data_IF_708770359762
#
_entry.id   IF_708770359762
#
_cell.length_a   1.000
_cell.length_b   1.000
_cell.length_c   1.000
_cell.angle_alpha   90.00
_cell.angle_beta   90.00
_cell.angle_gamma   90.00
#
_symmetry.space_group_name_H-M   'P 1'
#
loop_
_entity.id
_entity.type
_entity.pdbx_description
1 polymer ?
#
# COMPACT_ATOMS: atom_id res chain seq x y z
N UNK A 1 -7.33 -16.51 6.24
CA UNK A 1 -7.42 -15.61 4.53
C UNK A 1 -7.51 -14.12 5.14
N UNK A 2 -6.80 -13.04 4.94
CA UNK A 2 -6.74 -11.73 5.55
C UNK A 2 -8.15 -11.24 4.85
N UNK A 3 -8.53 -10.37 5.80
CA UNK A 3 -10.09 -10.06 5.27
C UNK A 3 -9.78 -8.42 5.73
N UNK A 4 -8.48 -8.01 6.24
CA UNK A 4 -8.54 -6.53 6.14
C UNK A 4 -7.49 -5.76 5.04
N UNK A 5 -7.92 -4.85 4.64
CA UNK A 5 -6.87 -3.37 3.93
C UNK A 5 -6.66 -2.76 4.13
N UNK A 6 -5.36 -2.07 4.25
CA UNK A 6 -5.37 -0.61 4.38
C UNK A 6 -4.75 0.00 2.80
N UNK A 7 -4.95 1.12 2.24
CA UNK A 7 -4.81 1.79 0.94
C UNK A 7 -3.89 2.90 2.21
N UNK A 8 -2.74 3.35 1.57
CA UNK A 8 -2.25 4.37 1.77
C UNK A 8 -2.34 5.39 0.87
N UNK A 9 -3.41 6.62 0.88
CA UNK A 9 -3.43 7.50 0.02
C UNK A 9 -2.93 8.69 0.38
N UNK A 10 -1.92 9.28 1.40
CA UNK A 10 -1.22 9.98 1.72
C UNK A 10 0.28 10.31 0.40
N UNK A 11 1.12 11.69 0.90
CA UNK A 11 1.68 12.30 0.11
C UNK A 11 1.33 13.37 -0.75
N UNK A 12 2.41 14.03 -0.84
CA UNK A 12 2.45 15.45 -1.74
C UNK A 12 2.04 15.50 -2.30
N UNK A 13 2.71 14.12 -3.65
CA UNK A 13 2.39 13.74 -4.80
C UNK A 13 3.66 14.70 -5.17
N UNK A 14 4.61 15.58 -5.58
CA UNK A 14 4.98 16.69 -5.72
C UNK A 14 5.86 16.46 -7.21
N UNK A 15 5.92 15.21 -7.68
CA UNK A 15 6.61 14.74 -8.97
C UNK A 15 5.52 15.14 -10.57
N UNK A 16 4.57 15.74 -9.81
CA UNK A 16 2.91 15.46 -10.45
C UNK A 16 2.75 17.25 -10.14
N UNK A 17 3.20 18.03 -9.79
CA UNK A 17 3.12 19.39 -9.79
C UNK A 17 2.88 19.89 -11.49
N UNK A 18 2.21 20.99 -11.17
CA UNK A 18 0.96 21.62 -10.47
C UNK A 18 0.25 21.37 -10.19
N UNK A 19 -0.40 19.82 -10.73
CA UNK A 19 -1.81 19.20 -10.37
C UNK A 19 -2.07 18.71 -8.71
N UNK A 20 -1.21 18.49 -8.30
CA UNK A 20 -1.34 18.04 -7.03
C UNK A 20 -1.22 19.28 -6.01
N UNK A 21 -1.32 19.87 -6.27
CA UNK A 21 -1.21 21.80 -5.54
C UNK A 21 -2.36 21.65 -4.68
N UNK A 22 -3.49 21.47 -5.76
CA UNK A 22 -5.22 21.57 -5.23
C UNK A 22 -5.93 20.10 -5.15
N UNK A 23 -5.37 19.02 -5.66
CA UNK A 23 -6.18 18.13 -5.44
C UNK A 23 -4.88 16.51 -5.11
N UNK A 24 -5.61 15.87 -4.33
CA UNK A 24 -4.90 14.49 -3.77
C UNK A 24 -4.68 13.70 -5.04
N UNK A 25 -3.33 13.09 -5.35
CA UNK A 25 -2.94 12.88 -6.21
C UNK A 25 -3.87 11.96 -6.64
N UNK A 26 -4.18 10.78 -5.38
CA UNK A 26 -5.00 9.94 -5.71
C UNK A 26 -6.71 10.07 -5.97
N UNK A 27 -6.48 11.05 -5.86
CA UNK A 27 -8.12 11.96 -6.96
C UNK A 27 -8.19 12.20 -8.31
N UNK A 28 -6.84 12.31 -8.89
CA UNK A 28 -6.71 12.40 -10.16
C UNK A 28 -7.39 11.07 -10.75
N UNK A 29 -8.16 11.75 -12.86
CA UNK A 29 -8.18 10.70 -12.90
C UNK A 29 -6.81 9.99 -14.18
N UNK A 30 -7.27 8.59 -13.89
CA UNK A 30 -6.58 7.78 -14.89
C UNK A 30 -7.95 7.08 -15.72
N UNK A 31 -7.25 7.83 -17.07
CA UNK A 31 -9.12 7.26 -18.09
C UNK A 31 -10.08 8.04 -17.71
N UNK A 32 -11.01 6.65 -17.30
CA UNK A 32 -12.19 6.86 -16.76
C UNK A 32 -13.01 7.20 -15.32
N UNK A 33 -11.79 6.87 -14.43
CA UNK A 33 -11.95 7.09 -12.99
C UNK A 33 -10.82 7.55 -12.17
N UNK A 34 -11.10 8.21 -10.98
CA UNK A 34 -10.15 8.38 -10.06
C UNK A 34 -8.89 7.51 -9.68
N UNK A 35 -7.53 7.66 -9.52
CA UNK A 35 -7.23 7.01 -9.45
C UNK A 35 -6.88 5.68 -8.40
N UNK A 36 -7.56 6.33 -7.10
CA UNK A 36 -7.78 6.00 -6.02
C UNK A 36 -8.65 4.05 -6.20
N UNK A 37 -9.52 4.53 -7.08
CA UNK A 37 -10.23 3.07 -7.49
C UNK A 37 -9.36 1.60 -7.85
N UNK A 38 -7.63 1.79 -8.30
CA UNK A 38 -6.93 0.67 -8.84
C UNK A 38 -6.85 -0.04 -7.84
N UNK A 39 -6.36 0.80 -6.74
CA UNK A 39 -5.75 0.20 -5.68
C UNK A 39 -6.97 -0.20 -4.86
N UNK A 40 -8.39 0.24 -4.87
CA UNK A 40 -9.05 -0.30 -4.07
C UNK A 40 -9.69 -2.02 -4.60
N UNK A 41 -9.53 -1.80 -6.07
CA UNK A 41 -10.16 -2.90 -6.98
C UNK A 41 -8.99 -3.96 -6.81
N UNK A 42 -7.93 -3.57 -6.66
CA UNK A 42 -7.00 -4.92 -6.25
C UNK A 42 -7.10 -5.76 -5.20
N UNK A 43 -7.77 -4.61 -3.96
CA UNK A 43 -8.10 -5.54 -2.71
C UNK A 43 -9.40 -6.10 -2.97
N UNK A 44 -10.34 -5.85 -3.57
CA UNK A 44 -11.45 -6.44 -3.80
C UNK A 44 -11.91 -7.39 -4.58
N UNK A 45 -10.48 -7.51 -5.56
CA UNK A 45 -10.19 -8.90 -6.54
C UNK A 45 -9.60 -9.95 -5.41
N UNK A 46 -8.65 -9.50 -4.72
CA UNK A 46 -8.24 -10.51 -3.66
C UNK A 46 -9.16 -10.80 -2.53
N UNK A 47 -10.45 -10.52 -2.29
CA UNK A 47 -11.76 -10.97 -1.93
C UNK A 47 -11.52 -10.34 -0.60
N UNK A 48 -10.41 -8.87 -0.45
CA UNK A 48 -10.91 -8.23 1.51
C UNK A 48 -12.51 -7.24 0.76
N UNK A 49 -12.71 -7.20 1.88
CA UNK A 49 -14.52 -6.16 2.02
C UNK A 49 -13.99 -5.24 3.34
N UNK A 50 -13.67 -5.56 4.22
CA UNK A 50 -13.15 -4.46 5.13
C UNK A 50 -11.70 -3.63 4.82
N UNK A 51 -11.75 -1.91 4.45
CA UNK A 51 -10.47 -1.67 4.02
C UNK A 51 -10.94 -0.20 4.79
N UNK A 52 -9.42 0.17 5.53
CA UNK A 52 -8.70 1.37 6.04
C UNK A 52 -8.08 2.08 4.88
N UNK A 53 -9.14 3.44 4.25
CA UNK A 53 -7.97 4.52 3.56
C UNK A 53 -7.10 5.75 4.26
N UNK A 54 -6.09 6.06 4.69
CA UNK A 54 -5.28 6.63 5.29
C UNK A 54 -5.10 7.94 3.82
N UNK A 55 -5.61 8.65 4.45
CA UNK A 55 -5.31 10.25 3.51
C UNK A 55 -4.52 11.26 4.35
N UNK A 56 -4.14 12.38 4.20
CA UNK A 56 -3.46 13.38 4.53
C UNK A 56 -4.24 14.22 5.24
N UNK A 57 -4.36 14.98 6.20
CA UNK A 57 -4.73 16.19 6.70
C UNK A 57 -5.90 16.87 6.48
N UNK A 58 -6.77 17.23 6.40
CA UNK A 58 -7.29 18.21 5.64
C UNK A 58 -8.36 17.54 4.56
N UNK A 59 -8.17 16.16 3.83
CA UNK A 59 -8.26 15.49 2.60
C UNK A 59 -8.87 14.62 3.02
N UNK A 60 -9.38 14.04 4.09
CA UNK A 60 -10.82 12.96 4.37
C UNK A 60 -12.23 13.66 3.13
N UNK A 61 -12.36 14.77 3.75
CA UNK A 61 -13.38 15.05 3.04
C UNK A 61 -14.24 14.72 1.24
N UNK A 62 -12.98 15.11 0.61
CA UNK A 62 -13.10 14.83 -1.11
C UNK A 62 -13.47 13.13 -0.65
N UNK A 63 -12.24 12.40 -0.14
CA UNK A 63 -12.28 10.78 -0.44
C UNK A 63 -13.68 10.52 0.39
N UNK A 64 -14.47 10.55 1.27
CA UNK A 64 -15.87 10.52 2.10
C UNK A 64 -17.01 10.84 0.58
N UNK A 65 -16.91 11.99 0.20
CA UNK A 65 -17.43 12.18 -0.63
C UNK A 65 -17.52 11.24 -2.37
N UNK A 66 -16.26 10.79 -2.38
CA UNK A 66 -16.36 9.88 -3.71
C UNK A 66 -16.64 8.20 -3.12
N UNK A 67 -16.23 8.21 -2.18
CA UNK A 67 -16.42 6.53 -1.64
C UNK A 67 -17.40 5.76 -0.41
N UNK A 68 -17.78 7.10 0.09
CA UNK A 68 -18.65 7.29 1.32
C UNK A 68 -18.39 6.18 2.03
N UNK A 69 -19.46 5.29 2.62
CA UNK A 69 -18.82 3.71 3.82
C UNK A 69 -18.57 2.43 2.66
N UNK A 70 -18.34 2.95 1.70
CA UNK A 70 -18.09 1.77 0.84
C UNK A 70 -19.32 0.62 0.49
N UNK A 71 -20.79 0.89 0.93
CA UNK A 71 -21.55 0.31 0.91
C UNK A 71 -22.10 -0.90 -0.47
N UNK A 72 -22.06 0.80 -1.58
CA UNK A 72 -22.50 0.53 -2.61
C UNK A 72 -21.51 -0.37 -3.55
N UNK A 73 -20.27 -0.19 -3.32
CA UNK A 73 -19.14 -0.93 -3.71
C UNK A 73 -19.65 -2.56 -3.00
N UNK A 74 -20.05 -2.88 -2.17
CA UNK A 74 -20.42 -4.35 -1.51
C UNK A 74 -18.86 -4.50 -0.44
N UNK A 75 -18.60 -2.93 0.09
CA UNK A 75 -17.22 -3.61 0.87
C UNK A 75 -17.49 -2.21 2.57
N UNK A 76 -16.89 -2.13 3.22
CA UNK A 76 -16.57 -1.62 4.42
C UNK A 76 -15.66 -0.76 4.37
N UNK A 77 -15.80 0.91 4.12
CA UNK A 77 -14.70 1.57 4.13
C UNK A 77 -14.80 2.46 5.61
N UNK A 78 -13.13 2.31 6.11
CA UNK A 78 -12.52 3.47 7.04
C UNK A 78 -11.82 4.31 6.67
N UNK A 79 -11.97 5.65 7.48
CA UNK A 79 -11.02 6.56 7.29
C UNK A 79 -10.15 6.68 8.73
N UNK A 80 -8.92 6.97 8.28
CA UNK A 80 -8.15 7.95 9.23
C UNK A 80 -6.96 9.31 8.27
N UNK A 81 -6.57 10.02 9.26
CA UNK A 81 -5.75 11.09 8.51
C UNK A 81 -4.69 11.12 9.23
N UNK A 82 -3.62 10.88 8.39
CA UNK A 82 -2.27 11.18 8.72
C UNK A 82 -2.08 12.64 8.79
N UNK A 83 -1.27 13.23 9.72
CA UNK A 83 -0.78 14.59 9.95
C UNK A 83 0.49 15.07 9.19
N UNK A 84 1.32 14.45 9.27
CA UNK A 84 2.47 14.32 8.11
C UNK A 84 2.69 13.03 7.57
N UNK A 85 3.27 12.49 6.20
CA UNK A 85 4.15 11.12 5.89
C UNK A 85 5.04 10.79 6.43
N UNK A 86 4.87 9.45 6.81
CA UNK A 86 6.14 9.39 8.01
C UNK A 86 6.34 7.98 7.34
N UNK A 87 6.26 7.51 6.03
CA UNK A 87 6.58 6.12 5.15
C UNK A 87 5.55 5.34 5.73
N UNK A 88 5.54 3.97 5.14
CA UNK A 88 4.69 2.70 5.66
C UNK A 88 4.86 2.66 7.13
N UNK A 89 5.70 2.74 8.01
CA UNK A 89 5.39 1.97 9.50
C UNK A 89 3.93 3.12 9.88
N UNK A 90 4.23 4.17 9.41
CA UNK A 90 2.69 4.86 9.95
C UNK A 90 1.38 4.58 10.03
N UNK A 91 1.61 4.13 8.57
CA UNK A 91 0.27 3.64 8.26
C UNK A 91 -0.46 2.16 9.27
N UNK A 92 0.64 1.49 9.90
CA UNK A 92 0.27 0.50 11.09
C UNK A 92 -0.08 0.74 12.52
N UNK A 93 0.67 1.89 12.41
CA UNK A 93 0.57 2.78 13.54
C UNK A 93 -0.93 3.24 13.86
N UNK A 94 -1.29 4.62 13.03
CA UNK A 94 -2.62 4.97 12.75
C UNK A 94 -4.07 3.62 12.24
N UNK A 95 -3.71 2.68 11.57
CA UNK A 95 -4.17 1.73 11.70
C UNK A 95 -4.46 0.85 13.08
N UNK A 96 -3.63 0.51 13.78
CA UNK A 96 -3.73 -0.56 14.98
C UNK A 96 -4.78 -0.68 15.28
N UNK A 97 -5.65 -0.07 15.89
CA UNK A 97 -7.49 0.04 15.95
C UNK A 97 -8.31 -0.97 15.26
N UNK A 98 -8.44 -0.43 13.79
CA UNK A 98 -8.89 -1.50 12.36
C UNK A 98 -8.01 -2.37 12.47
N UNK A 99 -6.77 -2.81 12.51
CA UNK A 99 -6.21 -4.01 12.16
C UNK A 99 -6.30 -5.07 13.55
N UNK A 100 -6.19 -4.78 14.45
CA UNK A 100 -6.59 -5.73 15.95
C UNK A 100 -5.72 -6.83 15.86
N UNK A 101 -5.93 -7.71 16.15
CA UNK A 101 -5.66 -9.17 15.93
C UNK A 101 -5.50 -9.95 14.68
N UNK A 102 -5.75 -9.18 13.66
CA UNK A 102 -5.89 -9.44 12.02
C UNK A 102 -4.36 -9.47 11.50
N UNK A 103 -4.34 -10.21 10.61
CA UNK A 103 -3.38 -10.10 9.29
C UNK A 103 -3.86 -8.96 8.89
N UNK A 104 -3.26 -8.36 7.48
CA UNK A 104 -3.61 -7.12 7.33
C UNK A 104 -2.52 -7.22 5.84
N UNK A 105 -3.76 -6.66 4.58
CA UNK A 105 -2.57 -6.00 3.20
C UNK A 105 -2.89 -4.76 3.47
N UNK A 106 -1.52 -4.30 3.00
CA UNK A 106 -1.35 -2.40 2.94
C UNK A 106 -0.93 -2.60 1.69
N UNK A 107 -1.38 -1.65 0.48
CA UNK A 107 -1.59 -1.03 -0.54
C UNK A 107 -1.15 0.53 -1.01
N UNK A 108 -0.11 0.77 -1.47
CA UNK A 108 -0.07 2.24 -2.07
C UNK A 108 -0.86 2.67 -2.76
N UNK A 109 -1.80 4.19 -2.54
CA UNK A 109 -2.61 4.62 -3.19
C UNK A 109 -2.99 4.97 -5.19
N UNK A 110 -1.29 4.98 -5.47
CA UNK A 110 -1.19 5.14 -6.19
C UNK A 110 -0.89 4.08 -7.45
N UNK A 111 -0.23 2.86 -6.64
CA UNK A 111 -0.23 1.42 -7.33
C UNK A 111 -1.31 1.43 -8.42
N UNK A 112 -0.92 0.84 -9.46
CA UNK A 112 -1.79 0.15 -10.35
C UNK A 112 -1.18 -1.30 -10.89
N UNK A 113 -2.39 -2.30 -10.90
CA UNK A 113 -1.89 -3.63 -11.12
C UNK A 113 -2.95 -3.86 -12.02
N UNK A 114 -2.20 -4.47 -13.09
CA UNK A 114 -2.69 -5.24 -14.30
C UNK A 114 -2.24 -6.69 -14.75
N UNK A 115 -2.36 -7.69 -15.14
CA UNK A 115 -1.85 -9.04 -15.84
C UNK A 115 -3.03 -10.34 -15.81
N UNK A 116 -2.25 -10.99 -16.29
CA UNK A 116 -3.21 -12.20 -16.78
C UNK A 116 -3.17 -12.80 -15.64
N UNK A 117 -4.89 -13.38 -14.99
CA UNK A 117 -4.47 -14.83 -13.67
C UNK A 117 -4.69 -13.89 -12.32
N UNK A 118 -4.93 -12.13 -12.55
CA UNK A 118 -4.73 -11.81 -10.81
C UNK A 118 -5.14 -11.95 -10.13
N UNK A 119 -6.52 -12.29 -10.47
CA UNK A 119 -7.45 -12.58 -8.89
C UNK A 119 -6.53 -13.66 -8.54
N UNK A 120 -6.44 -14.75 -8.92
CA UNK A 120 -5.75 -16.38 -8.65
C UNK A 120 -4.18 -15.73 -8.09
N UNK A 121 -3.88 -14.97 -8.68
CA UNK A 121 -2.51 -14.67 -7.77
C UNK A 121 -2.48 -13.84 -6.69
N UNK A 122 -3.13 -12.87 -6.54
CA UNK A 122 -3.64 -12.09 -5.20
C UNK A 122 -4.19 -13.16 -4.47
N UNK A 123 -5.11 -14.09 -5.08
CA UNK A 123 -5.93 -15.00 -4.08
C UNK A 123 -5.27 -15.86 -3.05
N UNK A 124 -3.84 -16.53 -3.90
CA UNK A 124 -2.58 -16.78 -3.99
C UNK A 124 -1.79 -16.24 -2.76
N UNK A 125 -1.79 -14.87 -3.29
CA UNK A 125 -1.00 -14.07 -2.45
C UNK A 125 -1.33 -13.78 -0.70
N UNK A 126 -2.58 -13.62 -0.30
CA UNK A 126 -3.32 -13.83 0.49
C UNK A 126 -3.17 -14.83 1.12
N UNK A 127 -2.80 -16.00 0.94
CA UNK A 127 -2.67 -17.21 1.85
C UNK A 127 -1.36 -17.29 2.56
N UNK A 128 -1.38 -16.61 3.95
CA UNK A 128 -0.21 -16.11 4.83
C UNK A 128 -0.91 -16.48 6.24
N UNK A 129 -0.18 -16.99 7.10
CA UNK A 129 -0.64 -17.68 8.63
C UNK A 129 0.74 -16.62 9.23
N UNK A 130 1.65 -16.53 9.47
CA UNK A 130 2.57 -16.03 10.15
C UNK A 130 3.79 -15.20 9.09
N UNK A 131 4.20 -14.03 9.75
CA UNK A 131 5.18 -13.13 9.42
C UNK A 131 4.70 -12.15 7.89
N UNK A 132 5.83 -11.94 6.74
CA UNK A 132 5.26 -11.16 5.93
C UNK A 132 5.62 -11.72 4.46
N UNK A 133 4.72 -11.17 3.66
CA UNK A 133 5.01 -11.13 2.02
C UNK A 133 5.41 -9.96 1.21
N UNK A 134 5.40 -9.67 0.24
CA UNK A 134 6.12 -8.72 -0.37
C UNK A 134 6.29 -9.30 -2.30
N UNK A 135 4.90 -8.05 -2.95
CA UNK A 135 5.45 -8.81 -4.17
C UNK A 135 6.08 -7.72 -4.79
N UNK A 136 6.94 -8.12 -6.02
CA UNK A 136 8.11 -8.11 -6.27
C UNK A 136 7.81 -8.29 -8.00
N UNK A 137 8.55 -7.21 -8.55
CA UNK A 137 8.12 -7.16 -9.76
C UNK A 137 9.98 -6.85 -10.85
N UNK A 138 10.58 -7.64 -11.83
CA UNK A 138 11.86 -7.56 -12.47
C UNK A 138 11.70 -6.08 -13.53
N UNK A 139 12.59 -5.04 -13.33
CA UNK A 139 12.71 -3.85 -14.15
C UNK A 139 13.97 -3.54 -14.29
N UNK A 140 13.98 -3.28 -15.27
CA UNK A 140 15.26 -2.46 -16.40
C UNK A 140 15.89 -1.66 -15.51
N UNK A 141 15.83 -1.05 -14.52
CA UNK A 141 16.08 -0.13 -13.62
C UNK A 141 15.95 0.06 -11.99
N UNK A 142 16.67 -0.89 -11.02
CA UNK A 142 16.53 -0.90 -10.18
C UNK A 142 16.88 0.07 -9.34
N UNK A 143 17.80 1.04 -9.67
CA UNK A 143 18.38 2.23 -8.91
C UNK A 143 17.01 3.33 -8.75
N UNK A 144 16.06 3.04 -9.56
CA UNK A 144 14.69 4.06 -9.40
C UNK A 144 13.69 3.43 -7.90
N UNK A 145 13.97 1.85 -7.55
CA UNK A 145 13.05 1.31 -6.55
C UNK A 145 13.61 0.97 -5.09
N UNK A 146 12.88 0.67 -4.59
CA UNK A 146 13.31 -0.33 -3.10
C UNK A 146 13.41 -1.46 -3.94
N UNK A 147 14.28 -2.20 -3.96
CA UNK A 147 14.35 -3.61 -4.41
C UNK A 147 15.07 -4.88 -3.37
N UNK A 148 14.82 -5.89 -3.84
CA UNK A 148 14.40 -7.01 -2.48
C UNK A 148 15.39 -8.06 -3.59
N UNK A 149 16.81 -8.83 -2.64
CA UNK A 149 17.04 -9.93 -2.51
C UNK A 149 16.90 -11.10 -2.48
N UNK A 150 16.63 -11.79 -2.91
CA UNK A 150 16.25 -13.21 -2.30
C UNK A 150 16.55 -14.34 -2.68
N UNK A 151 16.78 -15.45 -2.07
CA UNK A 151 17.18 -17.25 -1.76
C UNK A 151 16.53 -17.69 -2.86
N UNK A 152 16.87 -19.43 -3.43
CA UNK A 152 16.84 -20.19 -4.18
C UNK A 152 14.96 -20.40 -3.51
N UNK A 153 14.96 -20.23 -2.07
CA UNK A 153 13.39 -20.59 -1.51
C UNK A 153 12.39 -19.35 -1.76
N UNK A 154 12.68 -18.04 -2.13
CA UNK A 154 12.02 -16.97 -2.52
C UNK A 154 11.60 -16.26 -1.35
N UNK A 155 13.05 -16.50 -0.12
CA UNK A 155 12.79 -16.00 0.84
C UNK A 155 13.97 -14.35 1.17
N UNK A 156 13.47 -13.24 1.50
CA UNK A 156 13.85 -12.18 1.36
C UNK A 156 15.42 -12.08 2.12
N UNK A 157 16.74 -11.71 1.30
CA UNK A 157 17.80 -11.88 1.85
C UNK A 157 18.32 -10.16 2.20
N UNK A 158 18.09 -9.47 1.53
CA UNK A 158 18.16 -8.04 1.84
C UNK A 158 16.94 -7.18 1.30
N UNK A 159 16.59 -5.84 1.51
CA UNK A 159 15.84 -5.35 1.18
C UNK A 159 17.24 -3.49 1.06
N UNK A 160 17.15 -3.17 0.00
CA UNK A 160 17.76 -1.84 -0.22
C UNK A 160 16.99 -0.75 -0.83
N UNK A 161 16.89 0.20 -0.50
CA UNK A 161 16.12 0.90 -0.86
C UNK A 161 17.13 2.72 -2.21
N UNK A 162 16.70 2.66 -3.67
CA UNK A 162 17.35 2.75 -5.01
C UNK A 162 18.86 2.76 -4.55
N UNK A 163 19.29 1.23 -4.18
CA UNK A 163 20.57 1.28 -4.03
C UNK A 163 21.43 1.51 -5.87
N UNK A 164 22.62 2.15 -6.18
CA UNK A 164 22.91 2.51 -7.04
C UNK A 164 24.19 1.69 -7.44
N UNK A 165 24.18 0.55 -7.19
CA UNK A 165 24.40 -1.19 -7.64
C UNK A 165 23.65 -2.13 -7.42
N UNK A 166 22.85 -2.84 -7.85
CA UNK A 166 22.25 -3.69 -7.71
C UNK A 166 22.52 -5.30 -8.19
N UNK A 167 22.55 -6.30 -7.16
CA UNK A 167 22.76 -6.95 -7.74
C UNK A 167 21.39 -8.15 -8.15
N UNK A 168 20.05 -7.41 -7.92
CA UNK A 168 19.00 -7.66 -8.41
C UNK A 168 18.12 -6.74 -8.68
N UNK A 169 17.42 -6.58 -9.91
CA UNK A 169 16.23 -6.65 -10.48
C UNK A 169 15.07 -6.28 -9.97
N UNK A 170 14.24 -7.04 -9.10
CA UNK A 170 13.14 -7.22 -8.24
C UNK A 170 12.70 -6.19 -7.36
N UNK A 171 11.98 -5.21 -7.88
CA UNK A 171 11.52 -4.14 -7.68
C UNK A 171 10.49 -5.01 -6.46
N UNK A 172 10.13 -3.59 -5.40
CA UNK A 172 9.02 -3.65 -4.84
C UNK A 172 7.38 -2.98 -4.92
N UNK A 173 6.74 -3.62 -5.14
CA UNK A 173 5.06 -3.23 -6.24
C UNK A 173 4.40 -2.30 -5.25
N UNK A 174 4.62 -1.93 -3.83
CA UNK A 174 3.79 -1.50 -2.74
C UNK A 174 2.25 -1.89 -2.31
N UNK A 175 2.70 -3.43 -2.64
CA UNK A 175 1.57 -4.58 -2.40
C UNK A 175 2.49 -5.14 -1.18
N UNK A 176 1.97 -5.18 0.21
CA UNK A 176 2.45 -5.49 1.50
C UNK A 176 1.41 -7.08 1.81
N UNK A 177 1.78 -8.26 2.80
CA UNK A 177 0.80 -8.25 3.61
C UNK A 177 1.79 -8.66 5.06
N UNK A 178 1.27 -8.46 6.00
CA UNK A 178 1.75 -8.58 7.55
C UNK A 178 0.58 -9.15 8.35
N UNK A 179 1.44 -10.04 9.53
CA UNK A 179 0.60 -10.61 10.47
C UNK A 179 0.20 -9.45 11.59
N UNK A 180 -0.17 -9.46 12.47
CA UNK A 180 -0.72 -8.10 13.35
C UNK A 180 0.99 -7.88 14.03
N UNK A 181 1.77 -8.54 14.45
CA UNK A 181 3.26 -8.27 14.27
C UNK A 181 3.85 -6.81 14.00
N UNK A 182 3.45 -6.43 12.87
CA UNK A 182 3.55 -5.61 12.52
C UNK A 182 3.47 -4.29 13.05
N UNK A 183 2.67 -3.66 13.74
CA UNK A 183 2.22 -2.97 14.29
C UNK A 183 3.42 -3.14 15.69
N UNK A 184 3.75 -3.99 16.47
CA UNK A 184 5.01 -4.09 17.31
C UNK A 184 6.25 -3.36 16.37
N UNK A 185 6.25 -3.67 15.19
CA UNK A 185 7.93 -3.64 14.51
C UNK A 185 7.72 -1.88 14.40
N UNK A 186 6.57 -1.67 14.20
CA UNK A 186 6.65 -0.18 13.27
C UNK A 186 6.57 0.57 14.75
N UNK A 187 6.17 0.39 15.82
CA UNK A 187 6.32 1.40 16.80
C UNK A 187 7.97 1.56 17.42
N UNK A 188 8.27 0.02 17.16
CA UNK A 188 9.76 0.20 17.44
C UNK A 188 10.93 1.01 16.08
N UNK A 189 10.53 1.02 15.40
CA UNK A 189 11.47 2.15 14.16
C UNK A 189 11.52 3.12 14.79
N UNK A 190 13.06 3.52 14.63
CA UNK A 190 13.35 4.75 14.28
C UNK A 190 12.98 5.60 12.91
N UNK A 191 12.85 6.75 13.24
CA UNK A 191 13.00 7.58 11.73
C UNK A 191 14.08 7.29 10.56
N UNK A 192 13.96 6.97 9.62
CA UNK A 192 14.92 7.22 8.36
C UNK A 192 15.50 8.70 8.81
N UNK A 193 16.97 8.20 7.66
CA UNK A 193 18.14 9.56 7.62
C UNK A 193 16.50 10.68 6.59
N UNK A 194 15.64 10.34 6.00
CA UNK A 194 14.40 11.19 5.18
C UNK A 194 12.92 11.33 6.28
N UNK A 195 13.71 11.23 7.42
CA UNK A 195 12.38 11.42 8.46
C UNK A 195 11.01 10.60 8.02
N UNK A 196 11.77 9.49 7.21
CA UNK A 196 9.87 8.50 7.43
C UNK A 196 10.39 7.23 7.83
#
# INVERSE_FOLDING_TARGET
>A
MIKKGIILAGGHGTRMSPLTKAVNKQLLPIYDKPLIYYPLSVLMLAGIRDILIIVNKGQLFQFRKLLSDGKKLGIKISYAEQAKPKGLPDAFILGEKFIGNSSVALILGDNFFYGQSLTNKLKKFLKIKTGSRILLHPVKKPELYGVAEIDIKHKIKSLKEKPKNSKSNLAITGLYLFDNKVIKYSKSLKPSKRNE
#
